data_IF_444212251389
#
_entry.id   IF_444212251389
#
_cell.length_a   1.000
_cell.length_b   1.000
_cell.length_c   1.000
_cell.angle_alpha   90.00
_cell.angle_beta   90.00
_cell.angle_gamma   90.00
#
_symmetry.space_group_name_H-M   'P 1'
#
loop_
_entity.id
_entity.type
_entity.pdbx_description
1 polymer ?
#
# COMPACT_ATOMS: atom_id res chain seq x y z
N UNK A 1 7.10 17.45 20.69
CA UNK A 1 7.42 16.98 19.55
C UNK A 1 5.82 16.34 19.56
N UNK A 2 5.13 17.07 18.75
CA UNK A 2 3.67 17.10 18.11
C UNK A 2 3.37 15.49 17.22
N UNK A 3 2.43 14.99 17.44
CA UNK A 3 1.42 14.14 16.47
C UNK A 3 0.54 14.39 16.26
N UNK A 4 -0.02 13.92 15.05
CA UNK A 4 -1.58 14.07 14.37
C UNK A 4 -2.09 12.64 14.36
N UNK A 5 -3.08 12.11 15.38
CA UNK A 5 -3.77 11.12 15.53
C UNK A 5 -5.31 10.98 15.19
N UNK A 6 -5.77 10.01 14.94
CA UNK A 6 -7.14 10.22 14.48
C UNK A 6 -7.80 8.85 14.03
N UNK A 7 -9.25 8.29 14.43
CA UNK A 7 -9.97 7.62 13.74
C UNK A 7 -11.23 7.87 13.14
N UNK A 8 -11.20 7.16 11.79
CA UNK A 8 -12.88 7.48 10.91
C UNK A 8 -13.24 6.03 11.02
N UNK A 9 -14.90 6.46 10.87
CA UNK A 9 -16.07 5.12 10.73
C UNK A 9 -16.57 5.42 9.50
N UNK A 10 -16.45 4.24 8.29
CA UNK A 10 -16.98 4.92 7.31
C UNK A 10 -18.08 3.70 6.59
N UNK A 11 -18.95 3.86 6.39
CA UNK A 11 -20.17 2.71 5.81
C UNK A 11 -19.48 2.57 4.19
N UNK A 12 -19.09 1.58 4.59
CA UNK A 12 -18.80 1.18 3.09
C UNK A 12 -19.54 -0.16 2.83
N UNK A 13 -20.43 -0.15 1.22
CA UNK A 13 -21.34 -0.50 0.74
C UNK A 13 -20.64 -1.24 -0.29
N UNK A 14 -19.51 -2.21 -0.12
CA UNK A 14 -18.38 -2.89 -1.61
C UNK A 14 -18.26 -4.40 -1.43
N UNK A 15 -18.54 -4.91 -2.74
CA UNK A 15 -18.34 -6.44 -3.04
C UNK A 15 -17.24 -6.43 -2.90
N UNK A 16 -16.20 -6.00 -3.04
CA UNK A 16 -14.67 -6.05 -2.54
C UNK A 16 -13.76 -4.85 -2.83
N UNK A 17 -13.19 -4.13 -1.39
CA UNK A 17 -13.33 -3.40 -0.90
C UNK A 17 -11.05 -2.97 -1.41
N UNK A 18 -10.77 -4.48 -1.56
CA UNK A 18 -9.54 -4.75 -1.57
C UNK A 18 -9.30 -6.26 -2.27
N UNK A 19 -8.72 -6.50 -3.06
CA UNK A 19 -8.68 -7.92 -3.65
C UNK A 19 -7.51 -8.68 -2.84
N UNK A 20 -7.60 -9.79 -2.30
CA UNK A 20 -6.94 -10.48 -1.82
C UNK A 20 -6.48 -11.55 -3.17
N UNK A 21 -5.62 -12.35 -2.78
CA UNK A 21 -5.05 -13.19 -3.91
C UNK A 21 -6.40 -14.45 -4.63
N UNK A 22 -6.33 -14.36 -5.75
CA UNK A 22 -7.26 -14.93 -6.14
C UNK A 22 -6.86 -16.73 -6.29
N UNK A 23 -8.05 -17.24 -6.26
CA UNK A 23 -7.87 -18.91 -6.20
C UNK A 23 -8.74 -19.57 -7.72
N UNK A 24 -7.91 -19.99 -8.06
CA UNK A 24 -8.74 -20.40 -9.67
C UNK A 24 -9.21 -19.46 -10.10
N UNK A 25 -10.78 -19.35 -10.42
CA UNK A 25 -11.53 -18.55 -10.91
C UNK A 25 -12.28 -17.81 -9.83
N UNK A 26 -11.69 -17.96 -8.79
CA UNK A 26 -12.66 -16.89 -7.51
C UNK A 26 -11.76 -15.69 -7.25
N UNK A 27 -12.10 -14.98 -7.41
CA UNK A 27 -11.92 -13.24 -6.98
C UNK A 27 -12.17 -13.59 -5.65
N UNK A 28 -10.95 -13.21 -4.47
CA UNK A 28 -11.43 -13.54 -3.13
C UNK A 28 -10.88 -11.58 -2.73
N UNK A 29 -11.23 -11.46 -1.71
CA UNK A 29 -11.32 -10.42 -0.70
C UNK A 29 -10.03 -10.70 -0.15
N UNK A 30 -9.58 -10.11 0.55
CA UNK A 30 -8.42 -9.84 1.80
C UNK A 30 -9.56 -9.67 3.10
N UNK A 31 -8.98 -10.67 3.98
CA UNK A 31 -9.52 -10.65 5.14
C UNK A 31 -8.90 -11.14 6.23
N UNK A 32 -9.10 -10.71 7.58
CA UNK A 32 -8.56 -10.87 9.03
C UNK A 32 -9.68 -11.48 9.94
N UNK A 33 -8.86 -12.42 10.61
CA UNK A 33 -9.79 -12.94 11.91
C UNK A 33 -9.70 -11.81 13.32
N UNK A 34 -10.67 -12.18 13.92
CA UNK A 34 -11.02 -11.18 14.96
C UNK A 34 -11.37 -12.76 16.31
N UNK A 35 -11.18 -12.82 16.92
CA UNK A 35 -11.19 -14.53 17.45
C UNK A 35 -11.72 -14.94 16.99
N UNK A 36 -13.36 -15.64 16.71
CA UNK A 36 -14.09 -16.92 16.03
C UNK A 36 -14.73 -16.30 14.36
N UNK A 37 -14.40 -14.91 14.43
CA UNK A 37 -15.13 -14.70 13.26
C UNK A 37 -13.83 -13.95 12.01
N UNK A 38 -14.53 -14.22 11.03
CA UNK A 38 -13.43 -13.43 10.00
C UNK A 38 -13.92 -12.57 8.94
N UNK A 39 -13.42 -11.42 8.97
CA UNK A 39 -14.06 -10.07 8.10
C UNK A 39 -13.17 -9.62 7.19
N UNK A 40 -13.26 -8.92 6.20
CA UNK A 40 -13.11 -8.13 5.11
C UNK A 40 -12.34 -7.00 5.80
N UNK A 41 -11.05 -7.19 5.10
CA UNK A 41 -10.60 -5.62 5.36
C UNK A 41 -9.81 -5.22 4.27
N UNK A 42 -9.31 -3.86 4.30
CA UNK A 42 -8.78 -2.76 3.74
C UNK A 42 -7.26 -2.88 4.12
N UNK A 43 -6.19 -3.35 3.86
CA UNK A 43 -5.02 -3.22 3.80
C UNK A 43 -4.30 -1.84 3.95
N UNK A 44 -3.56 -1.71 4.97
CA UNK A 44 -2.86 -0.26 5.44
C UNK A 44 -1.77 0.37 4.44
N UNK A 45 -1.37 -0.70 3.60
CA UNK A 45 -0.49 0.00 1.97
C UNK A 45 -2.02 -0.01 1.16
N UNK A 46 -3.18 -0.15 0.67
CA UNK A 46 -3.90 0.66 0.22
C UNK A 46 -4.32 2.10 0.82
N UNK A 47 -4.51 1.80 1.96
CA UNK A 47 -4.87 2.99 2.92
C UNK A 47 -3.47 4.62 2.42
N UNK A 48 -2.11 4.16 2.66
CA UNK A 48 -1.33 4.65 2.54
C UNK A 48 -1.35 4.74 0.88
N UNK A 49 -1.22 3.89 -0.30
CA UNK A 49 -1.59 4.12 -1.65
C UNK A 49 -2.61 5.36 -1.90
N UNK A 50 -3.52 5.45 -1.47
CA UNK A 50 -4.83 6.24 -1.51
C UNK A 50 -4.21 7.88 -0.99
N UNK A 51 -3.66 7.99 0.01
CA UNK A 51 -3.34 8.87 0.77
C UNK A 51 -2.00 9.90 -0.40
N UNK A 52 -1.24 8.83 -0.73
CA UNK A 52 0.14 9.17 -1.50
C UNK A 52 -0.95 9.95 -2.99
N UNK A 53 -1.66 8.82 -3.58
CA UNK A 53 -2.67 9.41 -4.81
C UNK A 53 -3.35 11.18 -4.20
N UNK A 54 -3.84 11.14 -3.49
CA UNK A 54 -4.09 12.18 -3.22
C UNK A 54 -3.31 13.63 -2.99
N UNK A 55 -1.82 13.50 -3.15
CA UNK A 55 -0.97 14.54 -3.18
C UNK A 55 -1.61 15.81 -4.37
N UNK A 56 -0.94 16.81 -3.96
CA UNK A 56 -1.62 17.93 -4.88
C UNK A 56 -0.36 17.50 -6.76
N UNK A 57 -0.89 18.10 -7.67
CA UNK A 57 -0.80 17.67 -9.47
C UNK A 57 0.80 18.19 -9.20
N UNK A 58 0.92 19.28 -8.24
CA UNK A 58 2.14 19.81 -9.01
C UNK A 58 3.39 19.20 -7.85
N UNK A 59 2.79 18.34 -6.83
CA UNK A 59 3.75 17.58 -6.05
C UNK A 59 4.79 16.47 -6.95
N UNK A 60 5.82 16.17 -6.83
CA UNK A 60 6.67 15.48 -7.59
C UNK A 60 6.73 13.81 -6.69
N UNK A 61 5.78 12.69 -7.04
CA UNK A 61 5.90 11.83 -6.34
C UNK A 61 6.72 10.51 -7.40
N UNK A 62 7.36 9.74 -6.25
CA UNK A 62 8.62 9.00 -6.56
C UNK A 62 8.12 8.05 -7.52
N UNK A 63 8.81 7.66 -8.28
CA UNK A 63 8.74 6.58 -9.34
C UNK A 63 8.60 5.04 -8.83
N UNK A 64 7.49 4.79 -9.35
CA UNK A 64 7.10 2.83 -8.18
C UNK A 64 7.94 1.74 -9.65
N UNK A 65 8.98 1.30 -9.31
CA UNK A 65 9.52 0.17 -9.65
C UNK A 65 8.97 -0.92 -9.17
N UNK A 66 8.85 -2.09 -10.24
CA UNK A 66 8.48 -3.33 -10.05
C UNK A 66 9.53 -4.37 -10.44
N UNK A 67 10.06 -5.20 -9.78
CA UNK A 67 10.83 -5.63 -10.29
C UNK A 67 10.85 -7.57 -9.40
N UNK A 68 11.37 -8.47 -10.78
CA UNK A 68 10.36 -10.03 -9.69
C UNK A 68 9.65 -10.43 -11.03
N UNK A 69 9.41 -11.62 -11.37
CA UNK A 69 8.58 -12.82 -12.06
C UNK A 69 7.95 -13.71 -11.10
N UNK A 70 6.60 -13.91 -11.32
CA UNK A 70 5.76 -14.72 -10.49
C UNK A 70 5.26 -13.66 -8.72
N UNK A 71 5.70 -14.72 -7.89
CA UNK A 71 5.43 -14.63 -6.44
C UNK A 71 6.31 -13.52 -5.91
N UNK A 72 7.83 -12.62 -6.60
CA UNK A 72 9.04 -12.17 -5.88
C UNK A 72 8.58 -10.80 -6.38
N UNK A 73 7.40 -10.45 -6.89
CA UNK A 73 7.12 -9.25 -7.48
C UNK A 73 7.39 -7.99 -5.90
N UNK A 74 8.24 -7.60 -6.05
CA UNK A 74 8.42 -6.56 -5.17
C UNK A 74 8.42 -5.32 -5.86
N UNK A 75 7.65 -4.21 -5.28
CA UNK A 75 7.17 -2.47 -5.72
C UNK A 75 8.06 -1.48 -4.60
N UNK A 76 9.02 -0.86 -5.13
CA UNK A 76 9.63 -0.10 -4.44
C UNK A 76 9.57 1.49 -4.82
N UNK A 77 9.80 2.27 -4.35
CA UNK A 77 9.78 3.79 -4.58
C UNK A 77 11.52 4.12 -5.25
N UNK A 78 11.45 4.84 -5.75
CA UNK A 78 12.86 5.67 -5.91
C UNK A 78 13.73 5.94 -4.88
N UNK A 79 13.47 5.67 -3.55
CA UNK A 79 13.87 6.36 -2.11
C UNK A 79 14.59 7.32 -2.04
N UNK A 80 14.13 8.08 -2.72
CA UNK A 80 14.96 9.96 -2.69
C UNK A 80 14.09 10.84 -1.95
N UNK A 81 14.38 10.80 -0.48
CA UNK A 81 13.32 12.11 0.46
C UNK A 81 13.81 13.08 0.27
N UNK A 82 15.30 13.44 -0.48
CA UNK A 82 15.72 14.56 -0.91
C UNK A 82 14.90 15.10 -2.10
N UNK A 83 14.43 14.12 -3.07
CA UNK A 83 13.62 15.16 -4.06
C UNK A 83 12.31 14.51 -4.34
N UNK A 84 11.43 14.28 -3.29
CA UNK A 84 10.38 13.34 -3.57
C UNK A 84 9.57 13.43 -1.93
N UNK A 85 8.67 14.03 -2.15
CA UNK A 85 7.83 14.37 -0.77
C UNK A 85 7.36 13.06 -0.26
N UNK A 86 6.67 12.10 -0.90
CA UNK A 86 6.18 11.02 -0.81
C UNK A 86 6.97 9.96 0.09
N UNK A 87 8.46 9.78 -0.62
CA UNK A 87 9.72 9.19 0.27
C UNK A 87 9.68 10.06 1.57
N UNK A 88 10.11 10.73 1.73
CA UNK A 88 9.95 10.93 3.07
C UNK A 88 8.65 11.41 3.88
N UNK A 89 7.38 11.52 3.91
CA UNK A 89 6.17 11.32 4.67
C UNK A 89 5.93 10.22 4.80
N UNK A 90 6.10 8.71 3.71
CA UNK A 90 5.79 7.62 3.76
C UNK A 90 7.11 6.54 4.05
N UNK A 91 7.95 7.02 3.90
CA UNK A 91 9.13 6.54 4.07
C UNK A 91 9.46 5.94 3.11
N UNK A 92 11.05 4.85 2.74
CA UNK A 92 11.10 4.01 1.67
C UNK A 92 11.73 2.95 1.93
N UNK A 93 12.47 1.73 1.23
CA UNK A 93 12.62 0.78 1.41
C UNK A 93 12.98 0.55 0.06
N UNK A 94 14.49 0.27 -0.21
CA UNK A 94 15.23 -0.19 -1.47
C UNK A 94 16.13 -1.50 -1.18
N UNK A 95 15.44 -3.02 -0.99
CA UNK A 95 16.43 -4.23 -1.56
C UNK A 95 16.48 -4.62 -2.47
N UNK A 96 17.86 -4.07 -3.36
CA UNK A 96 17.88 -4.63 -4.32
C UNK A 96 19.13 -5.78 -4.08
N UNK A 97 19.54 -6.60 -4.78
CA UNK A 97 20.40 -7.46 -4.19
C UNK A 97 21.45 -6.75 -5.10
N UNK A 98 22.87 -6.81 -4.13
CA UNK A 98 24.15 -6.34 -4.24
C UNK A 98 24.91 -7.20 -5.89
N UNK A 99 25.05 -6.62 -6.91
CA UNK A 99 25.54 -7.39 -7.82
C UNK A 99 26.80 -7.98 -7.47
N UNK A 100 27.10 -9.18 -7.50
CA UNK A 100 28.00 -10.03 -6.81
C UNK A 100 29.42 -9.42 -7.96
#
# INVERSE_FOLDING_TARGET
>A
MTFLSGQSVLAVKAGAPNNGRGEDNRGMVKQFRAGSDVYPYVSAQASRRWLRESLPAGEATSPVTRSGQGKKQQAYTKGRPDLYLDDDLFGYMIAVKADE
#
